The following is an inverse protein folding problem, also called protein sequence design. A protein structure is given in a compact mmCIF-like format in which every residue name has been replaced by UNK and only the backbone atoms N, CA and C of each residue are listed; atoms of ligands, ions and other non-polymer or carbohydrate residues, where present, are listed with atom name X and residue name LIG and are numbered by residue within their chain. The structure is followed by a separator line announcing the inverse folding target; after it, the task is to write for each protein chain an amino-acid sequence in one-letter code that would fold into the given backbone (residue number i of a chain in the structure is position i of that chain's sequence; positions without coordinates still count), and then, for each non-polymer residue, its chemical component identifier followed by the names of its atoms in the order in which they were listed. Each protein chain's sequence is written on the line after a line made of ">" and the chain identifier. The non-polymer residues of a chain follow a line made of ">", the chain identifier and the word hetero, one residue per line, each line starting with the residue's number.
data_IF_375303587356
#
_entry.id   IF_375303587356
#
_cell.length_a   1.000
_cell.length_b   1.000
_cell.length_c   1.000
_cell.angle_alpha   90.00
_cell.angle_beta   90.00
_cell.angle_gamma   90.00
#
_symmetry.space_group_name_H-M   'P 1'
#
loop_
_entity.id
_entity.type
_entity.pdbx_description
1 polymer ?
#
# COMPACT_ATOMS: atom_id res chain seq x y z
N UNK A 1 -11.55 9.66 -14.50
CA UNK A 1 -10.26 9.52 -14.37
C UNK A 1 -9.58 8.61 -13.83
N UNK A 2 -9.07 7.89 -14.55
CA UNK A 2 -8.30 6.67 -13.97
C UNK A 2 -6.40 7.71 -13.77
N UNK A 3 -6.05 6.92 -12.06
CA UNK A 3 -4.70 7.72 -12.05
C UNK A 3 -4.04 5.83 -12.17
N UNK A 4 -3.25 5.33 -12.68
CA UNK A 4 -2.51 5.02 -12.54
C UNK A 4 -1.12 4.39 -11.91
N UNK A 5 -0.94 3.74 -10.51
CA UNK A 5 0.09 3.11 -10.14
C UNK A 5 0.60 1.77 -10.28
N UNK A 6 2.92 2.01 -10.35
CA UNK A 6 3.20 0.58 -10.52
C UNK A 6 2.99 0.10 -8.97
N UNK A 7 3.44 -0.90 -8.80
CA UNK A 7 3.74 -1.39 -7.81
C UNK A 7 4.67 -2.81 -8.01
N UNK A 8 5.85 -2.64 -7.50
CA UNK A 8 7.27 -3.23 -7.89
C UNK A 8 6.83 -5.03 -6.96
N UNK A 9 6.03 -5.68 -7.11
CA UNK A 9 5.23 -7.22 -6.74
C UNK A 9 6.60 -7.97 -6.64
N UNK A 10 7.16 -7.86 -7.87
CA UNK A 10 8.85 -8.65 -7.85
C UNK A 10 9.79 -8.11 -8.34
N UNK A 11 10.95 -8.51 -7.48
CA UNK A 11 12.20 -7.27 -7.81
C UNK A 11 13.13 -8.26 -8.15
N UNK A 12 14.09 -7.40 -9.42
CA UNK A 12 15.16 -8.29 -9.15
C UNK A 12 16.32 -7.16 -9.52
N UNK A 13 17.58 -7.64 -8.93
CA UNK A 13 18.68 -6.75 -8.73
C UNK A 13 19.80 -7.38 -9.75
N UNK A 14 20.51 -6.80 -10.49
CA UNK A 14 21.53 -7.41 -11.64
C UNK A 14 22.57 -6.22 -11.18
N UNK A 15 23.90 -6.87 -11.04
CA UNK A 15 25.07 -6.12 -10.65
C UNK A 15 25.30 -6.13 -12.20
N UNK A 16 25.80 -4.98 -12.74
CA UNK A 16 26.80 -4.55 -14.08
C UNK A 16 27.87 -4.06 -13.84
N UNK A 17 28.96 -4.91 -14.90
CA UNK A 17 30.57 -4.50 -14.68
C UNK A 17 29.96 -2.33 -15.57
N UNK A 18 31.10 -1.92 -14.90
CA UNK A 18 30.88 -0.62 -15.61
C UNK A 18 32.12 -0.37 -16.35
N UNK A 19 32.94 -1.43 -16.68
CA UNK A 19 33.39 -1.74 -18.01
C UNK A 19 33.25 -1.91 -19.45
N UNK A 20 32.20 -3.24 -19.54
CA UNK A 20 32.18 -3.58 -20.28
C UNK A 20 30.07 -4.17 -19.99
N UNK A 21 29.42 -3.40 -19.37
CA UNK A 21 27.89 -3.19 -19.26
C UNK A 21 27.22 -4.86 -19.04
N UNK A 22 28.74 -6.07 -18.74
CA UNK A 22 28.45 -7.44 -18.28
C UNK A 22 27.39 -7.40 -17.65
N UNK A 23 26.59 -8.24 -17.19
CA UNK A 23 25.76 -8.83 -16.07
C UNK A 23 26.80 -9.86 -14.96
N UNK A 24 26.94 -9.60 -13.79
CA UNK A 24 28.08 -10.15 -12.95
C UNK A 24 27.04 -10.97 -11.94
N UNK A 25 26.40 -10.49 -11.52
CA UNK A 25 25.19 -11.47 -10.87
C UNK A 25 23.71 -10.72 -10.68
N UNK A 26 22.63 -11.83 -10.63
CA UNK A 26 21.48 -11.40 -10.87
C UNK A 26 20.46 -12.29 -9.50
N UNK A 27 19.87 -11.17 -8.75
CA UNK A 27 19.43 -12.03 -7.68
C UNK A 27 17.28 -11.39 -7.21
N UNK A 28 17.00 -12.29 -7.16
CA UNK A 28 15.33 -11.50 -7.01
C UNK A 28 15.88 -10.75 -5.41
N UNK A 29 15.41 -9.45 -4.75
CA UNK A 29 15.24 -9.15 -3.63
C UNK A 29 14.20 -9.92 -3.03
N UNK A 30 14.46 -9.87 -1.67
CA UNK A 30 13.16 -10.03 -0.62
C UNK A 30 11.82 -9.24 -0.28
N UNK A 31 12.21 -8.05 -0.96
CA UNK A 31 11.36 -7.27 -0.56
C UNK A 31 10.28 -7.28 -1.60
N UNK A 32 8.72 -7.31 -1.46
CA UNK A 32 7.81 -7.55 -2.33
C UNK A 32 6.98 -6.75 -2.02
N UNK A 33 6.40 -5.77 -3.33
CA UNK A 33 5.62 -5.03 -3.25
C UNK A 33 4.39 -5.50 -3.13
N UNK A 34 3.12 -4.93 -1.96
CA UNK A 34 2.02 -5.10 -2.11
C UNK A 34 0.70 -3.92 -2.24
N UNK A 35 -0.16 -4.57 -2.71
CA UNK A 35 -2.24 -3.27 -2.53
C UNK A 35 -1.61 -2.75 -1.62
N UNK A 36 -1.61 -2.82 -0.42
CA UNK A 36 -1.57 -1.73 0.55
C UNK A 36 -0.30 -1.22 0.67
N UNK A 37 0.95 -1.27 -0.14
CA UNK A 37 2.34 -0.08 0.15
C UNK A 37 1.44 1.23 -0.60
N UNK A 38 0.65 1.64 -1.71
CA UNK A 38 -0.23 2.09 -2.20
C UNK A 38 -0.82 3.15 -1.09
N UNK A 39 -1.04 2.79 0.74
CA UNK A 39 -1.84 3.71 1.42
C UNK A 39 -0.63 4.93 1.57
N UNK A 40 0.76 4.97 1.60
CA UNK A 40 1.35 6.35 1.48
C UNK A 40 0.31 7.81 0.29
N UNK A 41 0.50 7.02 -0.56
CA UNK A 41 -0.28 7.41 -1.93
C UNK A 41 -1.61 8.48 -1.72
N UNK A 42 -2.48 7.22 -1.16
CA UNK A 42 -3.77 7.53 -1.06
C UNK A 42 -4.37 8.82 -0.56
N UNK A 43 -3.48 9.49 1.03
CA UNK A 43 -3.21 10.76 1.34
C UNK A 43 -3.63 11.64 0.11
N UNK A 44 -2.70 11.80 -0.76
CA UNK A 44 -3.06 13.01 -1.59
C UNK A 44 -3.78 12.38 -2.59
N UNK A 45 -4.77 11.28 -2.34
CA UNK A 45 -5.60 10.86 -3.53
C UNK A 45 -7.05 11.17 -2.83
N UNK A 46 -7.28 11.70 -1.72
CA UNK A 46 -8.19 11.23 -1.02
C UNK A 46 -9.17 12.41 -1.01
N UNK A 47 -9.12 13.31 -2.12
CA UNK A 47 -10.17 14.05 -2.64
C UNK A 47 -11.05 13.74 -4.05
N UNK A 48 -10.43 12.57 -4.41
CA UNK A 48 -10.62 12.53 -5.77
C UNK A 48 -11.38 11.11 -5.32
N UNK A 49 -11.13 10.21 -4.58
CA UNK A 49 -11.18 8.70 -3.86
C UNK A 49 -13.14 9.29 -3.88
N UNK A 50 -13.63 8.27 -3.76
CA UNK A 50 -15.17 8.26 -3.65
C UNK A 50 -16.01 8.86 -4.60
N UNK A 51 -15.34 9.63 -5.46
CA UNK A 51 -16.06 10.52 -6.72
C UNK A 51 -16.43 8.99 -7.54
N UNK A 52 -17.98 9.19 -8.73
CA UNK A 52 -18.07 7.91 -9.38
C UNK A 52 -17.45 8.09 -10.72
N UNK A 53 -16.31 9.13 -10.49
CA UNK A 53 -16.03 9.42 -12.50
C UNK A 53 -14.34 8.82 -11.75
N UNK A 54 -13.78 8.75 -10.66
CA UNK A 54 -12.43 8.19 -9.97
C UNK A 54 -12.17 6.63 -10.45
N UNK A 55 -10.92 6.25 -10.66
CA UNK A 55 -10.57 5.07 -10.43
C UNK A 55 -8.90 5.53 -10.03
N UNK A 56 -8.68 3.95 -9.10
CA UNK A 56 -7.20 4.00 -9.06
C UNK A 56 -6.95 2.70 -9.36
N UNK A 57 -6.13 2.21 -10.34
CA UNK A 57 -5.81 1.33 -11.48
C UNK A 57 -4.37 0.73 -10.61
N UNK A 58 -3.82 -0.12 -10.02
CA UNK A 58 -2.43 -0.28 -9.13
C UNK A 58 -1.74 -1.86 -10.34
N UNK A 59 -1.06 -1.30 -11.05
CA UNK A 59 -0.18 -2.54 -11.39
C UNK A 59 0.75 -3.12 -11.18
N UNK A 60 0.69 -4.65 -11.23
CA UNK A 60 1.66 -5.26 -9.98
C UNK A 60 2.84 -6.27 -11.12
N UNK A 61 3.87 -5.35 -10.92
CA UNK A 61 4.73 -5.73 -12.27
C UNK A 61 6.11 -5.94 -11.43
N UNK A 62 6.48 -6.76 -12.50
CA UNK A 62 8.16 -7.50 -12.02
C UNK A 62 8.70 -6.57 -12.71
N UNK A 63 10.03 -6.18 -11.77
CA UNK A 63 10.87 -4.94 -12.07
C UNK A 63 12.50 -5.76 -12.22
N UNK A 64 13.14 -4.78 -13.09
CA UNK A 64 14.87 -5.28 -12.90
C UNK A 64 15.31 -3.93 -12.53
N UNK A 65 16.06 -3.92 -11.81
CA UNK A 65 17.27 -2.91 -11.24
C UNK A 65 18.61 -2.89 -11.68
N UNK A 66 19.00 -2.12 -12.04
CA UNK A 66 20.39 -2.60 -12.92
C UNK A 66 21.01 -1.95 -11.51
N UNK A 67 22.56 -1.86 -11.13
CA UNK A 67 23.21 -1.73 -10.51
C UNK A 67 25.05 -1.59 -10.65
N UNK A 68 25.64 -0.59 -11.09
CA UNK A 68 27.00 -0.53 -11.00
C UNK A 68 27.69 -1.22 -9.89
N UNK A 69 28.50 -2.08 -10.65
CA UNK A 69 29.83 -2.97 -9.67
C UNK A 69 30.74 -1.94 -9.25
N UNK A 70 30.68 -0.98 -9.05
CA UNK A 70 31.44 0.28 -8.83
C UNK A 70 32.20 0.39 -7.19
N UNK A 71 31.52 -0.23 -6.49
CA UNK A 71 31.67 0.07 -4.76
C UNK A 71 31.44 0.76 -4.56
N UNK A 72 30.80 1.48 -4.94
CA UNK A 72 30.60 3.02 -3.70
C UNK A 72 28.98 3.22 -4.46
N UNK A 73 27.85 3.53 -3.42
CA UNK A 73 26.65 4.46 -3.78
C UNK A 73 26.53 5.81 -3.28
N UNK A 74 26.03 6.41 -4.09
CA UNK A 74 25.47 7.99 -4.18
C UNK A 74 25.58 8.12 -2.01
N UNK A 75 25.07 7.50 -1.51
CA UNK A 75 24.89 7.76 -0.50
C UNK A 75 26.44 7.65 0.94
N UNK A 76 26.94 7.95 0.18
CA UNK A 76 28.74 7.10 0.59
C UNK A 76 28.66 5.93 1.36
N UNK A 77 27.76 5.06 1.55
CA UNK A 77 28.28 3.82 1.85
C UNK A 77 28.77 2.58 1.11
N UNK A 78 29.19 1.70 1.10
CA UNK A 78 30.11 1.35 0.60
C UNK A 78 28.42 0.15 -0.08
N UNK A 79 28.55 0.07 -1.27
CA UNK A 79 27.27 -0.54 -2.49
C UNK A 79 27.86 -0.16 -3.57
N UNK A 80 26.40 -0.08 -4.64
CA UNK A 80 26.82 -0.27 -6.11
C UNK A 80 25.63 1.03 -5.97
N UNK A 81 25.73 1.97 -6.97
CA UNK A 81 25.02 3.29 -7.90
C UNK A 81 23.69 1.84 -8.28
N UNK A 82 22.78 2.89 -8.06
CA UNK A 82 21.51 2.08 -8.91
C UNK A 82 21.80 3.31 -10.40
N UNK A 83 21.76 2.68 -11.48
CA UNK A 83 21.79 2.77 -12.79
C UNK A 83 20.99 2.97 -13.46
N UNK A 84 19.74 1.94 -13.65
CA UNK A 84 18.27 1.93 -14.27
C UNK A 84 17.22 1.09 -13.64
N UNK A 85 15.98 1.19 -13.70
CA UNK A 85 15.31 0.40 -13.07
C UNK A 85 13.70 0.60 -14.26
N UNK A 86 13.24 -0.59 -14.61
CA UNK A 86 12.17 -0.63 -15.82
C UNK A 86 11.32 -1.77 -15.44
N UNK A 87 10.12 -1.90 -15.44
CA UNK A 87 9.22 -2.97 -15.36
C UNK A 87 9.20 -3.92 -16.36
N UNK A 88 9.69 -5.39 -16.01
CA UNK A 88 10.03 -6.15 -17.10
C UNK A 88 8.43 -7.20 -17.63
N UNK A 89 7.68 -6.84 -16.66
CA UNK A 89 6.47 -7.69 -16.62
C UNK A 89 5.24 -7.02 -16.09
N UNK A 90 3.70 -7.48 -16.21
CA UNK A 90 2.42 -6.94 -15.61
C UNK A 90 2.30 -8.57 -15.25
N UNK A 91 2.30 -8.76 -14.03
CA UNK A 91 1.91 -9.69 -12.83
C UNK A 91 0.54 -9.87 -12.59
N UNK A 92 0.05 -8.52 -13.04
CA UNK A 92 -1.50 -8.41 -12.51
C UNK A 92 -2.01 -6.94 -12.39
N UNK A 93 -3.55 -6.67 -11.97
CA UNK A 93 -3.83 -5.24 -11.67
C UNK A 93 -4.90 -5.31 -11.09
N UNK A 94 -5.26 -4.45 -9.84
CA UNK A 94 -6.16 -4.12 -9.10
C UNK A 94 -6.85 -3.20 -9.48
N UNK A 95 -8.12 -2.61 -10.05
CA UNK A 95 -9.06 -1.57 -9.62
C UNK A 95 -9.48 -0.74 -8.79
N UNK A 96 -9.40 -0.02 -8.14
CA UNK A 96 -10.26 0.73 -7.26
C UNK A 96 -11.36 1.42 -7.76
N UNK A 97 -12.36 1.81 -7.50
CA UNK A 97 -13.22 2.39 -7.65
C UNK A 97 -14.20 2.74 -6.75
N UNK A 98 -15.08 1.77 -5.89
CA UNK A 98 -16.41 1.79 -5.14
C UNK A 98 -15.03 1.72 -3.53
N UNK A 99 -15.87 2.21 -2.56
CA UNK A 99 -15.56 2.09 -1.24
C UNK A 99 -15.77 0.53 -0.89
N UNK A 100 -16.54 -0.23 -1.59
CA UNK A 100 -16.30 -1.95 -1.19
C UNK A 100 -14.52 -2.08 -1.83
N UNK A 101 -14.46 -1.64 -2.37
CA UNK A 101 -12.48 -2.15 -3.12
C UNK A 101 -11.80 -1.78 -2.46
N UNK A 102 -11.90 -0.52 -1.58
CA UNK A 102 -11.08 -0.11 -0.62
C UNK A 102 -11.25 -0.55 0.57
N UNK A 103 -12.26 -1.31 0.99
CA UNK A 103 -12.23 -2.39 1.96
C UNK A 103 -11.28 -3.19 2.20
N UNK A 104 -11.59 -4.41 0.70
CA UNK A 104 -11.25 -5.82 0.85
C UNK A 104 -9.38 -5.10 0.74
N UNK A 105 -9.19 -4.42 0.61
CA UNK A 105 -7.59 -4.11 0.83
C UNK A 105 -7.17 -3.33 1.77
N UNK A 106 -8.23 -2.27 2.41
CA UNK A 106 -7.74 -1.65 3.23
C UNK A 106 -8.20 -1.67 5.19
N UNK A 107 -9.44 -2.57 4.82
CA UNK A 107 -9.94 -2.77 6.19
C UNK A 107 -9.78 -4.27 6.31
N UNK A 108 -9.02 -4.20 7.30
CA UNK A 108 -8.84 -5.96 7.37
C UNK A 108 -10.20 -6.78 7.89
N UNK A 109 -10.53 -7.77 7.92
CA UNK A 109 -11.70 -8.83 8.07
C UNK A 109 -11.75 -8.81 9.45
N UNK A 110 -10.22 -9.10 10.53
CA UNK A 110 -10.51 -8.87 11.79
C UNK A 110 -11.49 -7.38 12.73
N UNK A 111 -10.71 -6.37 11.58
CA UNK A 111 -11.24 -5.50 12.34
C UNK A 111 -13.04 -4.81 11.96
N UNK A 112 -13.37 -5.35 10.94
CA UNK A 112 -14.73 -5.27 10.19
C UNK A 112 -15.44 -6.61 10.56
N UNK A 113 -15.25 -7.73 11.23
CA UNK A 113 -16.39 -8.55 11.81
C UNK A 113 -16.81 -8.28 13.00
N UNK A 114 -17.85 -8.19 13.20
CA UNK A 114 -19.24 -7.94 14.19
C UNK A 114 -18.51 -8.89 15.10
N UNK A 115 -18.91 -8.59 16.52
CA UNK A 115 -19.26 -9.83 17.63
C UNK A 115 -20.19 -10.48 17.58
N UNK A 116 -20.49 -11.29 18.36
CA UNK A 116 -21.59 -12.37 18.47
C UNK A 116 -23.15 -11.34 18.47
N UNK A 117 -22.97 -10.09 19.42
CA UNK A 117 -24.29 -9.24 19.74
C UNK A 117 -24.38 -7.90 18.26
N UNK A 118 -23.67 -8.40 17.52
CA UNK A 118 -23.59 -7.58 15.88
C UNK A 118 -23.10 -6.29 15.81
N UNK A 119 -22.06 -6.41 17.11
CA UNK A 119 -21.15 -4.51 17.27
C UNK A 119 -20.28 -4.77 16.54
N UNK A 120 -20.25 -3.38 16.50
CA UNK A 120 -17.89 -3.68 15.54
C UNK A 120 -17.29 -3.29 16.75
N UNK A 121 -16.45 -4.31 17.11
CA UNK A 121 -15.60 -4.03 18.65
C UNK A 121 -14.38 -2.71 18.08
N UNK A 122 -14.57 -1.42 18.81
CA UNK A 122 -13.62 0.03 18.26
C UNK A 122 -11.92 -0.73 18.91
N UNK A 123 -11.12 0.05 17.61
CA UNK A 123 -9.87 -0.17 17.51
C UNK A 123 -8.77 1.11 17.64
N UNK A 124 -7.71 1.13 17.74
CA UNK A 124 -6.93 1.61 17.72
C UNK A 124 -5.78 2.04 16.42
N UNK A 125 -5.29 2.99 16.18
CA UNK A 125 -4.72 3.12 14.93
C UNK A 125 -3.22 2.42 15.12
N UNK A 126 -2.99 2.12 16.13
CA UNK A 126 -2.17 1.32 16.30
C UNK A 126 -2.30 -0.54 16.04
N UNK A 127 -3.83 -1.09 16.53
CA UNK A 127 -3.99 -1.97 16.03
C UNK A 127 -4.70 -2.50 14.68
N UNK A 128 -5.00 -1.10 13.90
CA UNK A 128 -4.93 -1.14 12.43
C UNK A 128 -3.66 -1.28 12.09
N UNK A 129 -2.24 -0.43 12.25
CA UNK A 129 -1.05 -0.85 11.83
C UNK A 129 -0.82 -1.72 11.83
N UNK A 130 -0.86 -2.58 13.41
CA UNK A 130 -0.57 -4.52 13.07
C UNK A 130 -0.99 -5.02 12.22
N UNK A 131 -2.62 -4.46 12.23
CA UNK A 131 -3.08 -5.93 11.16
C UNK A 131 -2.98 -5.65 9.74
N UNK A 132 -2.62 -4.46 9.54
CA UNK A 132 -2.65 -3.87 8.01
C UNK A 132 -0.95 -4.00 7.86
N UNK A 133 0.28 -3.80 8.27
CA UNK A 133 1.27 -3.46 7.92
C UNK A 133 1.86 -1.98 7.89
N UNK A 134 0.56 -0.79 7.25
CA UNK A 134 0.72 0.44 6.71
C UNK A 134 1.45 0.83 8.44
N UNK A 135 2.09 1.74 8.30
CA UNK A 135 3.15 2.36 9.84
C UNK A 135 2.93 3.81 9.20
N UNK A 136 3.01 4.69 10.27
CA UNK A 136 3.42 5.80 10.58
C UNK A 136 2.36 6.71 9.80
N UNK A 137 2.13 7.96 9.07
CA UNK A 137 1.59 8.61 8.38
C UNK A 137 0.49 8.50 7.99
N UNK A 138 0.82 7.16 7.04
CA UNK A 138 0.35 6.20 6.01
C UNK A 138 -0.92 5.50 7.01
N UNK A 139 -0.53 5.68 8.01
CA UNK A 139 -1.68 4.55 9.06
C UNK A 139 -3.22 5.73 8.93
N UNK A 140 -2.58 6.90 9.34
CA UNK A 140 -3.51 7.74 9.72
C UNK A 140 -4.26 8.71 8.57
N UNK A 141 -3.92 8.08 7.53
CA UNK A 141 -4.35 8.94 6.15
C UNK A 141 -4.91 7.37 5.46
N UNK A 142 -4.82 6.85 5.72
CA UNK A 142 -5.74 5.26 4.66
C UNK A 142 -7.02 5.66 6.21
N UNK A 143 -7.02 5.53 7.40
CA UNK A 143 -7.92 5.78 8.66
C UNK A 143 -9.11 6.71 7.97
N UNK A 144 -8.36 8.16 7.98
CA UNK A 144 -9.11 9.14 7.19
C UNK A 144 -9.80 8.73 6.09
N UNK A 145 -9.20 8.04 5.33
CA UNK A 145 -9.91 7.91 3.65
C UNK A 145 -11.01 6.98 3.98
N UNK A 146 -10.59 5.60 4.66
CA UNK A 146 -11.67 4.86 5.09
C UNK A 146 -13.20 5.65 5.65
N UNK A 147 -12.53 6.68 7.03
CA UNK A 147 -13.94 7.50 7.81
C UNK A 147 -14.50 8.35 6.40
N UNK A 148 -13.91 8.68 5.58
CA UNK A 148 -14.51 9.30 4.06
C UNK A 148 -15.30 8.63 3.03
N UNK A 149 -14.80 7.15 3.17
CA UNK A 149 -15.30 6.50 2.82
C UNK A 149 -17.35 5.83 3.42
N UNK A 150 -17.31 6.02 4.47
CA UNK A 150 -18.05 5.55 5.40
C UNK A 150 -17.94 4.46 5.32
N UNK A 151 -16.40 3.45 5.94
CA UNK A 151 -16.24 2.10 6.12
C UNK A 151 -15.89 2.12 7.75
N UNK A 152 -15.49 3.37 8.16
CA UNK A 152 -15.25 3.30 9.49
C UNK A 152 -15.74 4.12 9.71
N UNK A 153 -15.71 4.76 11.36
CA UNK A 153 -16.46 6.14 12.31
C UNK A 153 -15.46 6.01 13.64
N UNK A 154 -14.87 7.21 13.60
CA UNK A 154 -13.93 7.97 14.70
C UNK A 154 -15.43 7.66 16.08
N UNK A 155 -14.86 6.95 16.77
CA UNK A 155 -15.53 6.78 17.80
C UNK A 155 -15.68 8.00 19.06
N UNK A 156 -16.63 8.21 19.45
CA UNK A 156 -16.53 9.14 21.29
C UNK A 156 -15.62 9.38 22.17
N UNK A 157 -15.46 7.44 22.53
CA UNK A 157 -14.80 7.22 23.42
C UNK A 157 -13.66 6.77 22.97
N UNK A 158 -12.23 7.68 24.17
CA UNK A 158 -11.25 6.80 23.76
C UNK A 158 -10.72 6.03 24.11
N UNK A 159 -9.59 5.01 23.46
CA UNK A 159 -9.33 3.48 24.07
C UNK A 159 -8.09 3.77 24.89
N UNK A 160 -8.24 3.96 26.24
CA UNK A 160 -6.83 4.41 26.51
C UNK A 160 -6.64 6.00 26.39
N UNK A 161 -5.56 5.84 25.68
CA UNK A 161 -5.03 7.70 25.54
C UNK A 161 -5.39 7.86 23.90
N UNK A 162 -5.91 7.02 22.99
CA UNK A 162 -5.32 7.13 21.86
C UNK A 162 -6.91 7.11 21.43
N UNK A 163 -7.39 7.55 20.36
CA UNK A 163 -8.42 7.70 19.31
C UNK A 163 -8.73 6.33 19.24
N UNK A 164 -10.29 5.89 19.05
CA UNK A 164 -10.70 5.33 18.52
C UNK A 164 -11.69 5.24 17.35
N UNK A 165 -11.81 3.91 16.58
CA UNK A 165 -12.28 3.83 15.71
C UNK A 165 -13.25 2.48 15.43
N UNK A 166 -14.14 2.46 14.40
CA UNK A 166 -14.97 1.45 15.04
C UNK A 166 -15.69 1.18 13.29
N UNK A 167 -15.59 0.18 12.72
CA UNK A 167 -15.76 -0.05 11.37
C UNK A 167 -17.36 -0.20 11.22
N UNK A 168 -17.87 0.15 10.41
CA UNK A 168 -19.50 0.51 10.21
C UNK A 168 -20.08 -0.91 9.22
N UNK A 169 -20.68 -1.13 9.72
CA UNK A 169 -21.97 -2.35 9.03
C UNK A 169 -22.32 -1.75 7.67
N UNK A 170 -22.00 -2.63 6.37
CA UNK A 170 -22.73 -2.40 5.69
C UNK A 170 -24.38 -2.96 5.64
N UNK A 171 -24.81 -1.86 5.98
CA UNK A 171 -26.25 -1.69 5.50
C UNK A 171 -26.47 -2.14 3.88
N UNK A 172 -26.77 -3.07 3.92
CA UNK A 172 -26.48 -3.31 1.56
C UNK A 172 -27.88 -2.22 1.38
N UNK A 173 -27.74 -1.61 0.87
CA UNK A 173 -28.73 -0.51 0.02
C UNK A 173 -28.91 -1.24 -1.19
N UNK A 174 -29.86 -2.03 -1.07
CA UNK A 174 -30.25 -2.50 -2.38
C UNK A 174 -30.98 -1.11 -2.94
#
# INVERSE_FOLDING_TARGET
>A
MTVVHPIAAEKYLSWIDPEDGSIISRRRSPKRGRVRDVAKELYWLSDFIGNPRFSLRLLLVEMEEYRLADGWSKDGKRGSNRYEIFPTALLGDVTLTTPADYADYFLPAALATPDQEGNHPPFTAAVYAKATGVRGRATYGTLHLLEKLGLVEETEEKIGRSRGYRAISRHEHA
#
